data_IF_681721324759
#
_entry.id   IF_681721324759
#
_cell.length_a   1.000
_cell.length_b   1.000
_cell.length_c   1.000
_cell.angle_alpha   90.00
_cell.angle_beta   90.00
_cell.angle_gamma   90.00
#
_symmetry.space_group_name_H-M   'P 1'
#
loop_
_entity.id
_entity.type
_entity.pdbx_description
1 polymer ?
#
# COMPACT_ATOMS: atom_id res chain seq x y z
N UNK A 1 11.47 5.45 0.32
CA UNK A 1 10.97 5.65 1.76
C UNK A 1 10.95 4.01 1.94
N UNK A 2 10.32 3.46 1.49
CA UNK A 2 10.21 1.96 1.56
C UNK A 2 11.51 1.27 1.41
N UNK A 3 12.58 1.21 0.06
CA UNK A 3 13.52 1.03 0.48
C UNK A 3 15.02 1.54 1.41
N UNK A 4 14.47 2.97 1.99
CA UNK A 4 15.26 3.34 2.89
C UNK A 4 15.55 2.81 4.17
N UNK A 5 13.98 2.31 4.48
CA UNK A 5 13.71 1.73 6.17
C UNK A 5 14.19 -0.23 5.68
N UNK A 6 14.23 -0.48 4.38
CA UNK A 6 14.69 -1.84 4.27
C UNK A 6 16.61 -1.54 4.50
N UNK A 7 17.02 -0.74 4.20
CA UNK A 7 18.45 -0.98 4.23
C UNK A 7 18.67 -0.62 5.62
N UNK A 8 17.93 0.33 6.44
CA UNK A 8 17.78 0.80 8.36
C UNK A 8 17.63 -0.76 8.52
N UNK A 9 16.56 -1.50 8.14
CA UNK A 9 16.63 -2.85 8.79
C UNK A 9 17.20 -3.62 8.77
N UNK A 10 18.48 -3.95 8.26
CA UNK A 10 19.60 -4.49 8.03
C UNK A 10 20.67 -3.96 8.15
N UNK A 11 21.16 -2.97 8.48
CA UNK A 11 21.99 -2.09 8.59
C UNK A 11 22.72 -1.09 9.48
N UNK A 12 21.73 -0.82 10.05
CA UNK A 12 21.47 -0.02 11.34
C UNK A 12 22.34 -0.46 12.70
N UNK A 13 22.77 -0.16 13.17
CA UNK A 13 23.67 -0.37 14.40
C UNK A 13 22.65 -0.75 15.60
N UNK A 14 21.60 0.69 15.52
CA UNK A 14 20.84 -0.22 17.25
C UNK A 14 19.78 -0.90 16.49
N UNK A 15 19.70 -1.66 17.29
CA UNK A 15 18.49 -3.17 17.33
C UNK A 15 16.92 -2.45 17.19
N UNK A 16 16.76 -1.58 18.18
CA UNK A 16 15.10 -1.12 18.13
C UNK A 16 14.97 -0.68 16.71
N UNK A 17 15.66 0.17 16.09
CA UNK A 17 15.77 1.13 15.12
C UNK A 17 15.51 0.00 13.61
N UNK A 18 16.49 -1.33 13.85
CA UNK A 18 16.09 -1.85 12.97
C UNK A 18 15.26 -3.09 13.31
N UNK A 19 14.47 -3.13 14.53
CA UNK A 19 13.02 -4.00 14.04
C UNK A 19 12.00 -2.89 13.93
N UNK A 20 11.74 -1.48 14.40
CA UNK A 20 11.19 -0.86 13.87
C UNK A 20 11.02 -0.55 12.62
N UNK A 21 11.87 -0.59 11.64
CA UNK A 21 12.15 -0.26 10.14
C UNK A 21 11.87 -2.04 9.96
N UNK A 22 12.16 -2.72 10.30
CA UNK A 22 11.49 -4.13 9.44
C UNK A 22 10.22 -4.42 9.78
N UNK A 23 9.51 -3.75 11.03
CA UNK A 23 8.04 -3.89 10.98
C UNK A 23 7.16 -3.17 10.07
N UNK A 24 7.93 -1.90 9.75
CA UNK A 24 7.74 -1.32 8.49
C UNK A 24 7.65 -1.98 7.36
N UNK A 25 8.78 -2.31 6.56
CA UNK A 25 8.83 -3.36 5.74
C UNK A 25 7.86 -4.55 5.65
N UNK A 26 7.72 -4.67 6.64
CA UNK A 26 6.70 -5.98 6.89
C UNK A 26 4.92 -5.32 6.37
N UNK A 27 4.73 -4.57 6.92
CA UNK A 27 3.70 -3.53 6.78
C UNK A 27 3.10 -3.62 5.55
N UNK A 28 4.11 -2.59 5.20
CA UNK A 28 3.86 -2.35 3.40
C UNK A 28 4.10 -2.71 2.17
N UNK A 29 4.89 -4.39 2.28
CA UNK A 29 5.59 -5.29 1.41
C UNK A 29 4.03 -5.65 0.78
N UNK A 30 3.12 -6.03 1.31
CA UNK A 30 1.63 -6.49 0.70
C UNK A 30 1.31 -5.01 0.10
N UNK A 31 1.06 -4.27 0.99
CA UNK A 31 0.53 -2.95 0.15
C UNK A 31 1.25 -2.78 -0.88
N UNK A 32 2.87 -2.60 -1.41
CA UNK A 32 3.58 -2.08 -2.55
C UNK A 32 3.28 -2.68 -3.50
N UNK A 33 3.64 -4.26 -3.50
CA UNK A 33 3.03 -5.60 -4.13
C UNK A 33 1.77 -5.16 -4.95
N UNK A 34 0.51 -4.90 -4.06
CA UNK A 34 -0.62 -5.10 -4.94
C UNK A 34 -0.94 -3.60 -5.39
N UNK A 35 -0.14 -2.47 -5.20
CA UNK A 35 -1.01 -0.99 -5.32
C UNK A 35 -0.04 -0.84 -6.99
N UNK A 36 1.05 -1.41 -6.58
CA UNK A 36 2.06 -0.88 -8.04
C UNK A 36 1.76 -2.08 -9.08
N UNK A 37 1.48 -3.05 -8.82
CA UNK A 37 0.94 -3.94 -10.01
C UNK A 37 -0.56 -3.92 -10.22
N UNK A 38 -1.26 -3.53 -9.77
CA UNK A 38 -2.55 -2.94 -10.12
C UNK A 38 -2.38 -1.44 -10.44
N UNK A 39 -1.98 -0.84 -10.59
CA UNK A 39 -1.18 0.25 -11.47
C UNK A 39 -0.78 0.34 -12.52
N UNK A 40 0.27 -0.87 -12.62
CA UNK A 40 1.17 -1.47 -14.05
C UNK A 40 0.35 -1.44 -14.86
N UNK A 41 -0.86 -2.89 -14.51
CA UNK A 41 -2.24 -2.95 -15.19
C UNK A 41 -2.91 -1.96 -15.73
N UNK A 42 -3.26 -0.43 -15.18
CA UNK A 42 -3.81 0.41 -15.73
C UNK A 42 -3.30 1.14 -16.55
N UNK A 43 -1.85 1.86 -16.04
CA UNK A 43 -0.49 2.09 -16.64
C UNK A 43 -0.72 1.53 -18.37
N UNK A 44 -0.18 0.45 -18.64
CA UNK A 44 -0.17 -0.55 -19.40
C UNK A 44 -1.37 -0.38 -20.34
N UNK A 45 -2.46 -0.57 -19.76
CA UNK A 45 -4.07 -0.43 -20.64
C UNK A 45 -3.93 1.12 -21.31
N UNK A 46 -4.21 2.12 -20.50
CA UNK A 46 -4.18 3.54 -20.78
C UNK A 46 -2.99 3.54 -21.86
N UNK A 47 -1.79 3.13 -21.75
CA UNK A 47 -0.71 3.30 -22.34
C UNK A 47 -1.15 2.70 -24.24
N UNK A 48 -1.75 1.59 -24.27
CA UNK A 48 -2.50 1.21 -25.60
C UNK A 48 -3.57 1.75 -25.65
N UNK A 49 -4.22 2.68 -25.06
CA UNK A 49 -5.69 3.25 -25.29
C UNK A 49 -5.07 4.55 -25.61
N UNK A 50 -3.83 5.14 -25.52
CA UNK A 50 -3.49 6.20 -26.19
C UNK A 50 -2.74 6.33 -27.73
N UNK A 51 -2.26 5.05 -27.54
CA UNK A 51 -1.44 4.36 -29.31
C UNK A 51 -3.07 4.03 -30.06
N UNK A 52 -4.36 3.67 -29.60
CA UNK A 52 -5.29 3.73 -30.82
C UNK A 52 -5.01 2.13 -31.14
N UNK A 53 -5.45 1.75 -32.08
CA UNK A 53 -4.83 0.89 -32.98
C UNK A 53 -3.82 -0.01 -33.29
N UNK A 54 -2.68 0.70 -33.31
CA UNK A 54 -1.33 1.00 -32.66
C UNK A 54 -0.62 0.19 -32.00
N UNK A 55 -0.91 0.67 -30.93
CA UNK A 55 -0.78 0.21 -29.55
C UNK A 55 -1.12 -1.47 -29.43
N UNK A 56 -1.72 -2.08 -30.04
CA UNK A 56 -2.77 -3.42 -29.71
C UNK A 56 -1.72 -4.04 -31.05
N UNK A 57 -0.56 -3.75 -31.88
CA UNK A 57 0.23 -4.44 -32.87
C UNK A 57 1.48 -4.40 -31.75
N UNK A 58 2.43 -5.49 -32.13
CA UNK A 58 3.52 -5.58 -31.86
C UNK A 58 4.67 -5.03 -32.58
N UNK A 59 4.40 -3.96 -33.24
CA UNK A 59 5.44 -3.19 -33.84
C UNK A 59 5.76 -1.88 -32.90
N UNK A 60 4.80 -1.70 -31.81
CA UNK A 60 4.93 -0.63 -30.84
C UNK A 60 5.45 -1.09 -29.77
N UNK A 61 5.28 -2.52 -29.39
CA UNK A 61 6.08 -2.79 -28.69
C UNK A 61 4.78 -2.80 -26.81
N UNK A 62 3.94 -2.57 -27.05
CA UNK A 62 2.99 -1.95 -25.78
C UNK A 62 2.17 -2.59 -25.67
N UNK A 63 1.50 -3.97 -26.23
CA UNK A 63 1.16 -4.59 -26.61
C UNK A 63 1.69 -6.24 -25.42
N UNK A 64 3.43 -6.14 -25.62
CA UNK A 64 3.73 -6.69 -24.76
C UNK A 64 4.11 -6.67 -23.53
N UNK A 65 4.30 -5.05 -23.18
CA UNK A 65 4.14 -4.53 -21.81
C UNK A 65 3.24 -5.06 -20.93
N UNK A 66 1.59 -4.50 -21.59
CA UNK A 66 0.72 -4.70 -21.16
C UNK A 66 0.44 -6.64 -20.85
N UNK A 67 0.71 -7.31 -21.86
CA UNK A 67 0.72 -8.93 -21.73
C UNK A 67 2.01 -9.37 -20.57
N UNK A 68 3.25 -8.87 -20.32
CA UNK A 68 3.99 -9.04 -19.51
C UNK A 68 3.76 -8.61 -18.15
N UNK A 69 2.74 -7.53 -17.85
CA UNK A 69 2.65 -6.90 -16.47
C UNK A 69 1.67 -7.93 -16.01
N UNK A 70 0.61 -8.38 -16.62
CA UNK A 70 -0.70 -9.26 -16.24
C UNK A 70 -0.12 -10.60 -15.29
N UNK A 71 0.96 -10.69 -15.20
CA UNK A 71 1.44 -11.59 -14.28
C UNK A 71 1.82 -11.47 -12.90
N UNK A 72 2.02 -10.09 -12.73
CA UNK A 72 2.75 -9.16 -11.50
C UNK A 72 1.67 -9.21 -10.62
N UNK A 73 0.23 -9.25 -10.82
CA UNK A 73 -0.86 -9.12 -9.60
C UNK A 73 -1.40 -10.99 -9.63
N UNK A 74 -0.56 -11.94 -10.12
CA UNK A 74 -1.01 -13.00 -9.83
C UNK A 74 0.16 -13.67 -8.97
N UNK A 75 1.14 -13.70 -9.65
CA UNK A 75 2.77 -14.40 -8.72
C UNK A 75 2.77 -14.05 -7.48
N UNK A 76 3.51 -14.31 -6.39
CA UNK A 76 3.66 -14.11 -5.48
C UNK A 76 2.50 -14.22 -4.29
N UNK A 77 1.73 -14.75 -4.70
CA UNK A 77 0.42 -14.47 -3.73
C UNK A 77 -0.21 -12.80 -4.59
N UNK A 78 -1.43 -13.79 -5.11
CA UNK A 78 -2.55 -12.79 -5.53
C UNK A 78 -2.88 -11.35 -4.97
N UNK A 79 -3.32 -10.58 -5.23
CA UNK A 79 -3.55 -9.15 -4.53
C UNK A 79 -4.30 -9.48 -3.39
N UNK A 80 -5.04 -10.57 -3.75
CA UNK A 80 -6.32 -10.57 -2.38
C UNK A 80 -5.32 -11.24 -1.70
N UNK A 81 -4.25 -12.39 -2.26
CA UNK A 81 -4.19 -12.38 -0.76
C UNK A 81 -3.07 -12.23 -0.07
N UNK A 82 -2.45 -11.14 -0.66
CA UNK A 82 -1.64 -10.06 -0.09
C UNK A 82 -2.51 -9.18 1.30
N UNK A 83 -3.57 -8.95 0.53
CA UNK A 83 -4.33 -8.00 1.55
C UNK A 83 -5.41 -8.97 2.99
N UNK A 84 -5.31 -10.60 2.38
CA UNK A 84 -5.26 -11.36 3.31
C UNK A 84 -4.24 -11.54 4.44
N UNK A 85 -3.36 -10.88 4.28
CA UNK A 85 -2.12 -11.39 5.02
C UNK A 85 -2.09 -9.95 5.51
N UNK A 86 -1.82 -8.71 4.57
CA UNK A 86 -1.95 -7.93 5.55
C UNK A 86 -3.32 -7.70 6.57
N UNK A 87 -4.16 -7.82 6.25
CA UNK A 87 -5.41 -8.01 7.71
C UNK A 87 -5.46 -8.92 8.91
N UNK A 88 -5.00 -10.47 8.47
CA UNK A 88 -4.87 -11.50 9.57
C UNK A 88 -3.54 -11.09 10.04
N UNK A 89 -2.34 -11.02 9.47
CA UNK A 89 -0.87 -10.87 10.01
C UNK A 89 -0.72 -9.81 10.09
N UNK A 90 -0.14 -9.09 9.74
CA UNK A 90 0.77 -7.84 9.49
C UNK A 90 0.02 -6.85 10.50
N UNK A 91 -1.09 -6.15 10.04
CA UNK A 91 -1.97 -5.61 11.59
C UNK A 91 -2.66 -6.44 12.77
N UNK A 92 -2.37 -7.48 12.76
CA UNK A 92 -2.45 -8.32 13.90
C UNK A 92 -1.19 -8.47 14.72
N UNK A 93 -0.10 -8.46 13.77
CA UNK A 93 0.86 -8.32 14.93
C UNK A 93 1.22 -6.91 15.77
N UNK A 94 1.18 -7.48 17.05
CA UNK A 94 2.16 -6.81 17.99
C UNK A 94 0.42 -5.80 18.43
N UNK A 95 -0.96 -6.04 18.28
CA UNK A 95 -1.99 -5.59 18.91
C UNK A 95 -2.13 -4.17 17.76
N UNK A 96 -1.88 -4.43 16.65
CA UNK A 96 -2.16 -2.55 15.69
C UNK A 96 -1.12 -1.99 16.04
N UNK A 97 -0.24 -2.06 16.90
CA UNK A 97 0.91 -0.84 17.43
C UNK A 97 1.79 -0.41 15.98
N UNK A 98 2.12 -1.08 15.09
CA UNK A 98 2.69 -0.60 13.41
C UNK A 98 1.74 0.37 12.83
N UNK A 99 0.43 -0.20 12.63
CA UNK A 99 -0.02 1.01 11.80
C UNK A 99 -0.48 1.87 12.53
N UNK A 100 -0.64 1.94 13.70
CA UNK A 100 -0.95 3.71 14.44
C UNK A 100 0.44 4.34 13.97
N UNK A 101 2.02 3.50 14.13
CA UNK A 101 2.92 3.93 13.82
C UNK A 101 2.95 4.91 12.75
N UNK A 102 2.73 3.95 11.75
CA UNK A 102 2.56 4.62 10.61
C UNK A 102 2.15 5.33 10.29
N UNK A 103 0.79 5.89 10.67
CA UNK A 103 -0.46 6.90 11.16
C UNK A 103 0.44 8.33 11.53
N UNK A 104 0.57 7.52 12.89
CA UNK A 104 1.47 8.91 13.21
C UNK A 104 3.04 9.53 12.70
N UNK A 105 3.60 8.80 12.31
CA UNK A 105 4.58 9.35 10.48
C UNK A 105 4.13 9.77 9.82
N UNK A 106 2.81 9.68 9.36
CA UNK A 106 1.98 10.40 8.17
C UNK A 106 1.40 11.56 8.78
N UNK A 107 0.84 11.54 9.81
CA UNK A 107 0.33 12.79 11.11
C UNK A 107 1.91 13.65 10.46
N UNK A 108 2.63 13.39 11.45
CA UNK A 108 4.24 14.08 11.69
C UNK A 108 4.38 15.01 9.90
N UNK A 109 4.59 14.18 9.17
CA UNK A 109 5.05 14.72 7.86
C UNK A 109 3.72 15.42 7.06
N UNK A 110 2.35 15.50 7.93
CA UNK A 110 1.67 16.30 6.89
C UNK A 110 1.31 17.80 7.61
N UNK A 111 1.98 17.95 8.98
CA UNK A 111 1.99 18.75 9.74
C UNK A 111 2.97 19.74 9.58
N UNK A 112 3.82 19.70 8.55
CA UNK A 112 4.97 20.43 8.46
C UNK A 112 4.81 21.70 7.60
N UNK A 113 4.92 22.84 8.09
CA UNK A 113 4.85 23.94 7.13
C UNK A 113 5.41 24.32 6.04
N UNK A 114 4.57 24.18 5.20
CA UNK A 114 5.18 23.77 3.61
C UNK A 114 3.59 24.83 2.86
N UNK A 115 3.88 25.62 2.32
CA UNK A 115 3.25 26.26 1.86
C UNK A 115 2.55 25.71 0.26
N UNK A 116 3.17 25.05 -0.42
CA UNK A 116 2.62 23.94 -1.50
C UNK A 116 2.09 22.82 -1.21
N UNK A 117 1.76 22.34 -0.14
CA UNK A 117 1.21 21.21 0.52
C UNK A 117 -0.25 21.62 0.99
N UNK A 118 -0.19 22.84 1.55
CA UNK A 118 -1.11 23.19 2.34
C UNK A 118 -2.54 23.38 1.73
N UNK A 119 -2.95 23.64 0.36
CA UNK A 119 -3.92 23.40 -0.14
C UNK A 119 -4.59 22.25 -0.31
N UNK A 120 -4.06 20.90 -0.17
CA UNK A 120 -4.16 19.68 -0.25
C UNK A 120 -4.39 18.78 0.97
N UNK A 121 -3.48 19.85 2.26
CA UNK A 121 -3.43 19.11 3.93
C UNK A 121 -5.37 18.73 4.10
N UNK A 122 -6.21 19.54 4.45
CA UNK A 122 -7.15 19.56 4.39
C UNK A 122 -7.57 17.97 3.95
N UNK A 123 -7.85 17.97 2.71
CA UNK A 123 -8.63 16.57 2.04
C UNK A 123 -7.76 15.66 2.35
N UNK A 124 -6.24 15.51 2.40
CA UNK A 124 -5.40 14.79 3.08
C UNK A 124 -5.66 13.98 4.33
N UNK A 125 -6.04 15.12 5.43
CA UNK A 125 -6.52 14.79 6.74
C UNK A 125 -7.93 14.22 6.92
N UNK A 126 -8.58 14.15 6.08
CA UNK A 126 -9.95 13.29 5.88
C UNK A 126 -9.98 11.83 5.64
N UNK A 127 -8.78 11.45 4.50
CA UNK A 127 -8.95 10.80 3.90
C UNK A 127 -7.87 9.86 5.45
N UNK A 128 -7.21 10.46 5.84
CA UNK A 128 -5.99 9.68 7.12
C UNK A 128 -6.87 9.25 7.66
N UNK A 129 -8.09 10.20 8.33
CA UNK A 129 -8.96 9.74 9.17
C UNK A 129 -9.98 8.46 9.07
N UNK A 130 -10.43 8.58 8.10
CA UNK A 130 -10.92 7.70 7.31
C UNK A 130 -10.29 6.06 7.51
N UNK A 131 -9.04 6.28 6.97
CA UNK A 131 -7.64 5.21 7.06
C UNK A 131 -7.85 4.57 8.74
N UNK A 132 -7.37 5.82 9.64
CA UNK A 132 -7.36 5.60 10.94
C UNK A 132 -9.01 4.66 11.43
N UNK A 133 -9.94 4.86 11.35
CA UNK A 133 -11.37 4.72 11.67
C UNK A 133 -11.55 3.09 10.73
N UNK A 134 -11.08 3.19 9.61
CA UNK A 134 -11.32 1.57 9.13
C UNK A 134 -9.95 1.04 9.77
N UNK A 135 -8.85 1.37 10.29
CA UNK A 135 -7.88 0.47 11.03
C UNK A 135 -8.01 -0.16 12.09
N UNK A 136 -9.03 0.65 13.42
CA UNK A 136 -9.33 0.47 14.31
C UNK A 136 -10.57 -0.58 14.18
N UNK A 137 -11.68 -0.55 13.05
CA UNK A 137 -12.38 -1.19 12.99
C UNK A 137 -11.66 -2.82 12.39
N UNK A 138 -11.11 -2.76 11.60
CA UNK A 138 -10.20 -4.01 11.02
C UNK A 138 -9.52 -5.10 12.26
N UNK A 139 -9.12 -3.77 13.32
CA UNK A 139 -8.38 -4.35 14.52
C UNK A 139 -9.31 -5.36 15.81
N UNK A 140 -10.45 -4.38 15.23
CA UNK A 140 -11.81 -4.80 16.52
C UNK A 140 -12.23 -5.87 15.93
N UNK A 141 -12.84 -6.15 14.77
CA UNK A 141 -13.42 -7.26 13.91
C UNK A 141 -12.76 -8.41 14.01
N UNK A 142 -11.34 -8.45 13.37
CA UNK A 142 -10.21 -9.45 13.53
C UNK A 142 -10.55 -9.83 14.48
N UNK A 143 -11.05 -9.91 15.82
CA UNK A 143 -11.28 -10.78 16.89
C UNK A 143 -12.07 -11.84 17.17
N UNK A 144 -13.03 -11.18 16.55
CA UNK A 144 -14.94 -11.82 16.34
C UNK A 144 -15.53 -12.34 15.15
N UNK A 145 -14.50 -11.58 14.23
CA UNK A 145 -15.43 -11.51 12.73
C UNK A 145 -14.60 -11.75 11.81
N UNK A 146 -13.94 -12.83 11.35
CA UNK A 146 -13.35 -12.80 10.14
C UNK A 146 -13.76 -12.82 8.29
N UNK A 147 -14.75 -12.83 8.40
CA UNK A 147 -15.98 -12.66 7.39
C UNK A 147 -15.66 -11.77 6.91
N UNK A 148 -16.16 -10.78 7.98
CA UNK A 148 -16.45 -8.66 7.42
C UNK A 148 -15.09 -8.70 7.30
N UNK A 149 -13.73 -8.78 7.85
CA UNK A 149 -12.94 -8.63 7.43
C UNK A 149 -11.78 -8.96 6.58
N UNK A 150 -12.84 -10.56 5.84
CA UNK A 150 -12.16 -10.89 4.25
C UNK A 150 -12.89 -9.72 3.42
N UNK A 151 -13.99 -9.76 4.13
CA UNK A 151 -14.90 -9.06 2.68
C UNK A 151 -14.36 -7.34 2.67
N UNK A 152 -13.60 -6.84 3.62
CA UNK A 152 -12.80 -5.24 3.62
C UNK A 152 -11.58 -5.29 3.26
N UNK A 153 -10.69 -6.54 3.20
CA UNK A 153 -9.15 -6.56 3.25
C UNK A 153 -8.84 -5.93 1.58
N UNK A 154 -9.47 -6.15 0.30
CA UNK A 154 -9.16 -5.36 -0.81
C UNK A 154 -8.95 -4.28 -0.45
N UNK A 155 -9.97 -3.61 0.38
CA UNK A 155 -10.78 -1.82 0.07
C UNK A 155 -9.52 -1.53 1.16
N UNK A 156 -9.36 -2.04 2.47
CA UNK A 156 -8.52 -1.91 3.19
C UNK A 156 -7.05 -1.76 2.45
N UNK A 157 -6.63 -2.56 1.89
CA UNK A 157 -5.27 -2.57 1.46
C UNK A 157 -5.19 -1.40 0.20
N UNK A 158 -6.32 -1.13 -0.14
CA UNK A 158 -6.52 -0.34 -1.11
C UNK A 158 -6.01 1.33 -0.92
N UNK A 159 -7.07 1.65 0.26
CA UNK A 159 -7.02 2.38 1.69
C UNK A 159 -5.82 2.85 1.51
N UNK A 160 -5.01 1.76 2.43
CA UNK A 160 -3.74 2.39 2.92
C UNK A 160 -2.57 2.57 1.68
N UNK A 161 -2.84 1.79 0.91
CA UNK A 161 -2.01 2.12 -0.16
C UNK A 161 -2.12 3.65 -1.26
N UNK A 162 -3.30 3.98 -1.35
CA UNK A 162 -3.44 5.34 -1.33
C UNK A 162 -3.21 6.68 -0.52
N UNK A 163 -3.28 6.45 0.51
CA UNK A 163 -2.80 7.39 1.53
C UNK A 163 -1.67 7.34 1.55
N UNK A 164 -1.00 6.26 1.36
CA UNK A 164 0.90 6.10 1.69
C UNK A 164 1.62 7.01 0.78
N UNK A 165 1.01 7.55 -0.80
CA UNK A 165 1.70 7.82 -1.51
C UNK A 165 0.81 9.10 -2.05
N UNK A 166 -0.16 9.46 -1.20
CA UNK A 166 -0.99 11.04 -1.12
C UNK A 166 -0.06 12.18 -0.64
#
# INVERSE_FOLDING_TARGET
WLSQQTEVSLNHQDEKVRQEASDFVSLMTPVVKSLFTDLGMEITNDAMQIHGGYGYTKDQGIEQLYRDNRITPIYEGTNSVQAADLVFRKLSNKNGDIINKFIDLIKSETDLDNEKIKPFTKEFKYYLDILTKFSEWINEKSKNDKDDVSAAANDYLKTLGFVSVA
#
